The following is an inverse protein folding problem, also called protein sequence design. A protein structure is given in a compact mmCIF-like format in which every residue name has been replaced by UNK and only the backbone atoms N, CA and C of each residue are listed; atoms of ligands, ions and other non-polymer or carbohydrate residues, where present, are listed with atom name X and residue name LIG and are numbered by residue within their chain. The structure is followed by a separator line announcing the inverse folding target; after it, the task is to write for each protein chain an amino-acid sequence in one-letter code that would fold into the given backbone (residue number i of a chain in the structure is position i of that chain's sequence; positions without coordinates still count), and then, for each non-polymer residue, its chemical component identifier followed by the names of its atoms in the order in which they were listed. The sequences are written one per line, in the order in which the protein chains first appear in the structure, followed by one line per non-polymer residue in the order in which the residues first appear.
data_IF_267793473629
#
_entry.id   IF_267793473629
#
_cell.length_a   1.000
_cell.length_b   1.000
_cell.length_c   1.000
_cell.angle_alpha   90.00
_cell.angle_beta   90.00
_cell.angle_gamma   90.00
#
_symmetry.space_group_name_H-M   'P 1'
#
loop_
_entity.id
_entity.type
_entity.pdbx_description
1 polymer ?
#
# COMPACT_ATOMS: atom_id res chain seq x y z
N UNK A 1 -2.38 8.00 25.42
CA UNK A 1 -1.47 9.37 24.66
C UNK A 1 -1.74 8.46 22.88
N UNK A 2 -2.56 9.03 22.00
CA UNK A 2 -2.78 8.46 20.70
C UNK A 2 -1.79 9.24 19.71
N UNK A 3 -0.58 8.67 19.84
CA UNK A 3 0.66 9.92 18.87
C UNK A 3 -0.14 9.77 17.64
N UNK A 4 0.39 11.28 17.00
CA UNK A 4 0.04 11.72 15.80
C UNK A 4 0.69 11.45 14.61
N UNK A 5 0.26 10.36 13.89
CA UNK A 5 1.39 9.82 13.01
C UNK A 5 0.51 8.75 12.02
N UNK A 6 -0.50 8.92 11.67
CA UNK A 6 -1.73 8.16 11.07
C UNK A 6 -1.43 9.19 9.68
N UNK A 7 -0.99 8.45 8.82
CA UNK A 7 -0.59 8.46 7.38
C UNK A 7 -0.38 7.21 6.56
N UNK A 8 -0.38 6.42 7.16
CA UNK A 8 -0.10 4.86 6.95
C UNK A 8 -1.68 4.22 6.13
N UNK A 9 -1.65 4.54 4.62
CA UNK A 9 -2.76 3.83 3.59
C UNK A 9 -2.17 2.60 3.27
N UNK A 10 -3.02 1.77 3.14
CA UNK A 10 -3.04 0.41 2.86
C UNK A 10 -4.19 0.36 1.20
N UNK A 11 -3.52 -0.07 0.45
CA UNK A 11 -4.19 -0.23 -1.24
C UNK A 11 -4.08 -1.88 -1.80
N UNK A 12 -5.20 -1.82 -1.93
CA UNK A 12 -4.76 -3.28 -2.97
C UNK A 12 -5.42 -2.96 -4.39
N UNK A 13 -4.28 -3.54 -5.24
CA UNK A 13 -4.06 -3.60 -6.67
C UNK A 13 -4.74 -4.50 -7.48
N UNK A 14 -6.30 -4.61 -7.57
CA UNK A 14 -6.75 -6.13 -7.94
C UNK A 14 -6.34 -6.49 -9.39
N UNK A 15 -6.03 -5.27 -9.91
CA UNK A 15 -5.89 -5.15 -11.58
C UNK A 15 -4.07 -6.18 -11.55
N UNK A 16 -3.62 -5.55 -10.76
CA UNK A 16 -1.71 -6.57 -10.74
C UNK A 16 -1.80 -7.58 -9.48
N UNK A 17 -3.21 -7.80 -8.84
CA UNK A 17 -2.67 -8.92 -7.71
C UNK A 17 -1.77 -8.07 -6.90
N UNK A 18 -1.60 -6.71 -6.27
CA UNK A 18 -0.57 -6.33 -5.24
C UNK A 18 -1.07 -5.33 -4.44
N UNK A 19 -0.70 -5.92 -3.09
CA UNK A 19 -0.72 -5.02 -1.79
C UNK A 19 0.42 -3.98 -1.72
N UNK A 20 -0.25 -2.39 -1.75
CA UNK A 20 0.38 -1.03 -1.47
C UNK A 20 0.07 -0.42 -0.64
N UNK A 21 1.45 -0.11 -0.38
CA UNK A 21 1.79 0.61 1.35
C UNK A 21 2.05 1.99 1.12
N UNK A 22 1.10 2.79 1.20
CA UNK A 22 1.35 4.51 1.21
C UNK A 22 1.79 5.04 2.72
N UNK A 23 3.13 4.89 2.41
CA UNK A 23 3.22 5.64 4.35
C UNK A 23 4.30 7.14 4.01
N UNK A 24 3.91 8.30 4.36
CA UNK A 24 4.40 9.56 3.93
C UNK A 24 4.48 10.26 2.78
N UNK A 25 3.64 9.29 1.62
CA UNK A 25 3.73 9.78 0.70
C UNK A 25 4.80 8.62 -0.16
N UNK A 26 5.39 7.72 0.28
CA UNK A 26 5.95 6.76 -0.63
C UNK A 26 5.30 5.71 -0.41
N UNK A 27 5.22 4.99 -2.10
CA UNK A 27 4.55 3.97 -2.15
C UNK A 27 5.64 2.34 -1.90
N UNK A 28 4.83 1.75 -1.12
CA UNK A 28 5.78 0.21 -1.18
C UNK A 28 4.61 -0.61 -1.38
N UNK A 29 5.15 -2.06 -2.13
CA UNK A 29 4.24 -3.10 -2.73
C UNK A 29 5.00 -4.30 -2.09
N UNK A 30 4.23 -5.21 -1.79
CA UNK A 30 4.45 -6.99 -1.35
C UNK A 30 4.62 -7.38 -2.36
N UNK A 31 5.91 -7.42 -2.41
CA UNK A 31 6.71 -8.73 -3.55
C UNK A 31 6.97 -9.95 -2.51
N UNK A 32 6.70 -11.16 -2.45
CA UNK A 32 7.02 -11.90 -2.28
C UNK A 32 7.59 -12.09 -0.35
N UNK A 33 6.33 -11.40 0.07
CA UNK A 33 6.35 -11.24 1.82
C UNK A 33 7.37 -10.28 1.78
N UNK A 34 7.88 -9.57 0.90
CA UNK A 34 8.41 -8.37 1.80
C UNK A 34 7.99 -7.21 0.48
N UNK A 35 8.08 -5.76 1.70
CA UNK A 35 7.58 -4.26 1.06
C UNK A 35 8.83 -4.08 0.63
N UNK A 36 8.90 -3.98 -1.18
CA UNK A 36 9.67 -3.28 -1.54
C UNK A 36 9.01 -1.89 -2.33
N UNK A 37 10.02 -0.73 -2.17
CA UNK A 37 9.45 0.71 -2.43
C UNK A 37 9.38 0.28 -4.18
N UNK A 38 8.05 1.55 -4.51
CA UNK A 38 8.12 1.39 -5.61
C UNK A 38 6.99 2.76 -6.47
N UNK A 39 7.78 3.41 -6.72
CA UNK A 39 7.49 4.24 -7.27
C UNK A 39 6.49 4.45 -8.24
N UNK A 40 6.03 3.46 -8.98
CA UNK A 40 5.21 3.81 -9.64
C UNK A 40 3.63 3.39 -9.71
N UNK A 41 3.58 2.76 -8.27
CA UNK A 41 2.64 3.17 -7.35
C UNK A 41 1.40 4.64 -7.19
N UNK A 42 2.80 5.71 -7.38
CA UNK A 42 2.53 6.98 -6.99
C UNK A 42 1.28 7.40 -8.25
N UNK A 43 1.13 6.49 -9.07
CA UNK A 43 -0.30 6.62 -10.08
C UNK A 43 -1.18 6.48 -9.28
N UNK A 44 -1.50 5.67 -8.46
CA UNK A 44 -2.84 5.46 -7.80
C UNK A 44 -3.06 6.87 -7.45
N UNK A 45 -2.64 8.17 -6.68
CA UNK A 45 -3.00 9.38 -6.29
C UNK A 45 -3.08 10.31 -7.41
N UNK A 46 -2.91 9.69 -8.81
CA UNK A 46 -3.56 10.65 -10.50
C UNK A 46 -4.94 9.97 -10.62
N UNK A 47 -5.43 8.91 -10.07
CA UNK A 47 -6.45 8.14 -10.14
C UNK A 47 -5.91 7.26 -11.75
N UNK A 48 -5.22 6.94 -11.65
CA UNK A 48 -4.79 6.57 -13.12
C UNK A 48 -4.71 4.43 -12.55
N UNK A 49 -4.70 3.91 -11.30
CA UNK A 49 -4.59 3.11 -11.35
C UNK A 49 -5.52 2.76 -10.04
N UNK A 50 -6.96 1.78 -10.69
CA UNK A 50 -7.63 1.21 -9.18
C UNK A 50 -7.62 0.48 -8.77
N UNK A 51 -7.37 1.36 -7.22
CA UNK A 51 -6.91 0.67 -5.90
C UNK A 51 -8.38 0.33 -4.90
N UNK A 52 -7.83 -0.65 -4.40
CA UNK A 52 -9.55 -0.92 -3.09
C UNK A 52 -8.70 -0.35 -1.44
N UNK A 53 -9.04 -0.10 -1.05
CA UNK A 53 -8.63 0.32 0.48
C UNK A 53 -9.03 -0.82 1.41
N UNK A 54 -8.01 -1.22 1.96
CA UNK A 54 -7.41 -2.28 3.13
C UNK A 54 -7.21 -2.06 4.37
N UNK A 55 -7.71 -3.17 5.03
CA UNK A 55 -6.80 -2.63 6.43
C UNK A 55 -5.31 -3.10 6.12
N UNK A 56 -4.87 -2.76 7.33
CA UNK A 56 -3.30 -2.75 7.71
C UNK A 56 -3.30 -4.47 8.23
N UNK A 57 -4.02 -5.03 8.70
CA UNK A 57 -4.05 -6.41 9.21
C UNK A 57 -4.02 -7.65 7.55
N UNK A 58 -4.52 -7.13 6.72
CA UNK A 58 -4.68 -7.59 5.63
C UNK A 58 -3.68 -7.67 4.50
N UNK A 59 -2.66 -6.54 4.59
CA UNK A 59 -1.94 -6.17 4.34
C UNK A 59 -0.71 -6.73 5.02
N UNK A 60 -0.21 -7.06 6.15
CA UNK A 60 0.71 -7.84 7.25
C UNK A 60 0.28 -8.91 7.11
N UNK A 61 -0.54 -9.65 7.07
CA UNK A 61 -0.60 -11.10 6.12
C UNK A 61 -0.09 -11.72 4.76
N UNK A 62 0.22 -10.54 4.17
CA UNK A 62 0.64 -11.34 3.39
C UNK A 62 2.55 -10.91 3.34
N UNK A 63 2.61 -10.53 4.37
CA UNK A 63 4.34 -9.98 4.80
C UNK A 63 5.57 -10.97 5.38
N UNK A 64 4.41 -12.92 5.15
CA UNK A 64 5.28 -13.91 5.26
C UNK A 64 6.48 -14.39 5.07
#
# INVERSE_FOLDING_TARGET
MADFRLHDQYFYCPDYKKYVHCKDGMFYCVKNGKEVYNDFYSKILIGSIYTEDITEEEYSAQLH
#
